data_IF_456226988151
#
_entry.id   IF_456226988151
#
_cell.length_a   1.000
_cell.length_b   1.000
_cell.length_c   1.000
_cell.angle_alpha   90.00
_cell.angle_beta   90.00
_cell.angle_gamma   90.00
#
_symmetry.space_group_name_H-M   'P 1'
#
loop_
_entity.id
_entity.type
_entity.pdbx_description
1 polymer ?
#
# COMPACT_ATOMS: atom_id res chain seq x y z
N UNK A 1 -5.96 -17.20 -17.00
CA UNK A 1 -5.03 -16.16 -17.21
C UNK A 1 -4.62 -15.96 -15.94
N UNK A 2 -3.50 -16.99 -15.32
CA UNK A 2 -2.85 -16.98 -14.48
C UNK A 2 -1.90 -16.02 -14.34
N UNK A 3 -1.98 -14.50 -13.52
CA UNK A 3 -1.35 -13.51 -13.15
C UNK A 3 0.05 -14.33 -12.29
N UNK A 4 1.43 -13.91 -13.63
CA UNK A 4 2.68 -14.57 -13.27
C UNK A 4 2.75 -13.88 -11.31
N UNK A 5 3.25 -14.95 -10.38
CA UNK A 5 3.98 -14.52 -8.76
C UNK A 5 4.29 -13.07 -9.25
N UNK A 6 3.80 -12.46 -8.64
CA UNK A 6 4.37 -10.68 -8.65
C UNK A 6 5.97 -11.20 -7.79
N UNK A 7 6.89 -11.32 -8.27
CA UNK A 7 8.33 -11.64 -7.76
C UNK A 7 8.90 -11.10 -6.62
N UNK A 8 8.53 -9.99 -6.97
CA UNK A 8 9.20 -8.34 -5.55
C UNK A 8 7.81 -8.44 -4.63
N UNK A 9 6.54 -9.07 -4.51
CA UNK A 9 6.00 -8.72 -3.50
C UNK A 9 6.26 -10.35 -2.18
N UNK A 10 6.36 -10.09 -1.01
CA UNK A 10 6.26 -10.91 -0.07
C UNK A 10 5.38 -10.43 0.98
N UNK A 11 4.84 -11.68 1.37
CA UNK A 11 3.98 -11.70 2.92
C UNK A 11 4.74 -12.20 4.10
N UNK A 12 5.15 -11.13 4.93
CA UNK A 12 5.65 -11.42 5.84
C UNK A 12 5.10 -11.68 6.94
N UNK A 13 5.04 -13.24 8.40
CA UNK A 13 3.69 -13.34 8.85
C UNK A 13 4.65 -12.11 10.22
N UNK A 14 3.44 -12.03 11.14
CA UNK A 14 4.17 -11.03 12.04
C UNK A 14 2.96 -11.67 13.24
N UNK A 15 1.84 -12.11 13.20
CA UNK A 15 1.45 -13.12 14.05
C UNK A 15 0.81 -14.82 13.05
N UNK A 16 0.06 -15.29 13.67
CA UNK A 16 -0.50 -16.68 12.99
C UNK A 16 -1.95 -15.86 11.95
N UNK A 17 -2.17 -14.36 12.01
CA UNK A 17 -3.25 -14.28 11.65
C UNK A 17 -3.20 -13.10 10.98
N UNK A 18 -1.94 -12.29 10.92
CA UNK A 18 -1.74 -10.91 10.25
C UNK A 18 0.03 -10.88 9.69
N UNK A 19 -0.04 -10.15 8.59
CA UNK A 19 1.18 -10.20 7.59
C UNK A 19 1.06 -9.02 7.65
N UNK A 20 2.50 -8.30 7.37
CA UNK A 20 2.77 -7.45 6.62
C UNK A 20 3.10 -7.89 4.76
N UNK A 21 2.60 -7.03 4.02
CA UNK A 21 2.98 -7.26 2.03
C UNK A 21 4.33 -5.82 2.33
N UNK A 22 5.09 -6.62 1.67
CA UNK A 22 6.59 -6.07 1.86
C UNK A 22 6.87 -6.15 0.04
N UNK A 23 7.54 -5.01 -0.60
CA UNK A 23 8.45 -5.06 -1.61
C UNK A 23 9.39 -5.08 -1.68
N UNK A 24 10.25 -6.37 -2.07
CA UNK A 24 11.94 -6.73 -2.08
C UNK A 24 12.76 -6.40 -2.73
N UNK A 25 12.13 -5.57 -3.40
CA UNK A 25 13.19 -4.78 -4.32
C UNK A 25 13.60 -3.55 -3.45
N UNK A 26 13.28 -3.00 -2.17
CA UNK A 26 13.45 -2.31 -1.08
C UNK A 26 13.86 -2.55 0.13
N UNK A 27 14.81 -1.84 0.38
CA UNK A 27 15.84 -2.44 1.44
C UNK A 27 15.06 -3.22 2.66
N UNK A 28 15.31 -4.06 3.53
CA UNK A 28 13.98 -4.34 4.26
C UNK A 28 14.09 -3.43 5.76
N UNK A 29 15.05 -2.82 6.11
CA UNK A 29 15.69 -1.70 7.01
C UNK A 29 14.65 -0.32 6.77
N UNK A 30 13.97 -0.35 5.73
CA UNK A 30 13.55 1.07 4.47
C UNK A 30 12.24 0.52 4.95
N UNK A 31 11.68 1.54 5.75
CA UNK A 31 9.94 1.88 5.11
C UNK A 31 9.40 1.79 4.25
N UNK A 32 10.06 1.74 3.47
CA UNK A 32 9.26 2.19 2.13
C UNK A 32 9.51 0.46 1.39
N UNK A 33 9.83 -0.34 2.10
CA UNK A 33 9.43 -1.84 1.83
C UNK A 33 8.30 -2.18 2.39
N UNK A 34 7.51 -1.59 3.33
CA UNK A 34 6.28 -1.97 3.39
C UNK A 34 5.17 -1.27 2.98
N UNK A 35 4.43 -2.04 2.38
CA UNK A 35 2.91 -1.49 1.43
C UNK A 35 1.76 -1.94 1.94
N UNK A 36 1.85 -2.55 3.10
CA UNK A 36 0.22 -2.69 3.50
C UNK A 36 0.31 -3.57 4.82
N UNK A 37 -0.44 -3.40 5.43
CA UNK A 37 -0.82 -4.35 6.85
C UNK A 37 -2.19 -5.55 6.47
N UNK A 38 -1.65 -7.06 6.39
CA UNK A 38 -3.02 -8.02 6.27
C UNK A 38 -3.71 -8.19 7.23
N UNK A 39 -4.96 -8.64 7.40
CA UNK A 39 -5.40 -9.36 8.58
C UNK A 39 -6.29 -10.29 8.27
N UNK A 40 -6.55 -11.53 8.80
CA UNK A 40 -7.30 -12.51 8.57
C UNK A 40 -8.66 -11.64 8.93
N UNK A 41 -9.97 -11.63 8.56
CA UNK A 41 -11.44 -11.33 8.57
C UNK A 41 -11.79 -12.09 9.61
N UNK A 42 -12.63 -11.78 10.55
CA UNK A 42 -13.54 -12.84 11.17
C UNK A 42 -14.74 -13.00 10.01
N UNK A 43 -15.13 -12.76 8.76
CA UNK A 43 -15.72 -12.59 7.86
C UNK A 43 -15.60 -13.89 7.46
N UNK A 44 -14.19 -14.17 7.09
CA UNK A 44 -13.37 -15.00 6.41
C UNK A 44 -12.74 -13.91 5.06
N UNK A 45 -11.53 -14.35 4.55
CA UNK A 45 -10.90 -13.53 3.56
C UNK A 45 -10.01 -12.71 4.19
N UNK A 46 -9.52 -11.66 3.97
CA UNK A 46 -8.30 -10.65 4.29
C UNK A 46 -8.35 -9.20 4.07
N UNK A 47 -8.60 -8.09 5.62
CA UNK A 47 -8.64 -7.05 5.44
C UNK A 47 -6.96 -6.69 5.43
N UNK A 48 -7.10 -5.62 4.06
CA UNK A 48 -5.95 -5.12 4.31
C UNK A 48 -5.83 -3.63 3.93
N UNK A 49 -4.97 -2.69 5.06
CA UNK A 49 -4.45 -1.54 5.45
C UNK A 49 -3.81 -0.96 4.62
N UNK A 50 -3.60 -0.23 3.38
CA UNK A 50 -2.43 0.47 2.37
C UNK A 50 -1.86 1.36 3.26
N UNK A 51 -0.38 1.19 3.09
CA UNK A 51 0.68 2.26 4.24
C UNK A 51 1.54 3.06 3.13
N UNK A 52 0.86 2.16 1.80
CA UNK A 52 2.26 2.99 0.26
C UNK A 52 0.69 3.60 0.04
N UNK A 53 1.53 4.78 -0.96
CA UNK A 53 0.72 5.28 -2.06
C UNK A 53 -1.05 6.09 -1.38
N UNK A 54 -1.09 6.19 -0.08
CA UNK A 54 -2.57 7.04 0.37
C UNK A 54 -3.34 5.72 1.57
N UNK A 55 -3.84 6.32 2.66
CA UNK A 55 -5.10 5.74 3.50
C UNK A 55 -5.85 5.25 2.63
N UNK A 56 -6.07 3.89 2.71
CA UNK A 56 -7.47 3.16 2.62
C UNK A 56 -7.07 1.65 2.88
N UNK A 57 -8.36 1.58 2.65
CA UNK A 57 -8.41 -0.22 3.11
C UNK A 57 -8.93 -1.30 2.08
N UNK A 58 -8.74 -2.31 1.77
CA UNK A 58 -9.40 -2.88 1.07
C UNK A 58 -9.63 -4.31 1.78
N UNK A 59 -10.63 -5.19 1.27
CA UNK A 59 -11.06 -6.68 1.29
C UNK A 59 -11.08 -7.39 0.32
N UNK A 60 -10.13 -8.75 0.75
CA UNK A 60 -9.99 -10.09 -0.63
C UNK A 60 -10.37 -11.20 0.25
N UNK A 61 -11.10 -12.00 -0.97
CA UNK A 61 -11.40 -13.27 -0.53
C UNK A 61 -10.25 -14.26 -0.43
N UNK A 62 -9.18 -14.12 -0.77
CA UNK A 62 -8.16 -14.95 -1.04
C UNK A 62 -6.72 -14.53 -1.15
N UNK A 63 -5.82 -14.76 -0.83
CA UNK A 63 -4.45 -14.55 -0.44
C UNK A 63 -3.91 -14.13 -2.11
N UNK A 64 -4.40 -15.06 -3.18
CA UNK A 64 -4.00 -15.06 -4.91
C UNK A 64 -4.32 -13.64 -5.22
N UNK A 65 -5.48 -13.37 -4.95
CA UNK A 65 -6.42 -12.29 -4.86
C UNK A 65 -5.95 -10.44 -4.83
N UNK A 66 -5.47 -11.02 -3.37
CA UNK A 66 -4.81 -9.84 -2.53
C UNK A 66 -3.69 -9.45 -3.40
N UNK A 67 -2.70 -10.56 -3.82
CA UNK A 67 -1.20 -10.03 -4.39
C UNK A 67 -1.81 -9.66 -5.79
N UNK A 68 -2.60 -10.03 -6.14
CA UNK A 68 -3.03 -9.35 -8.10
C UNK A 68 -3.55 -7.51 -7.47
N UNK A 69 -4.55 -7.51 -6.52
CA UNK A 69 -4.93 -6.32 -6.37
C UNK A 69 -3.98 -5.26 -5.75
N UNK A 70 -2.83 -5.66 -5.25
CA UNK A 70 -1.82 -5.07 -4.27
C UNK A 70 -0.70 -4.51 -5.70
N UNK A 71 -0.39 -5.08 -6.71
CA UNK A 71 -0.06 -5.15 -7.88
C UNK A 71 -0.86 -3.85 -8.78
N UNK A 72 -2.37 -3.93 -8.94
CA UNK A 72 -3.39 -3.07 -9.31
C UNK A 72 -3.14 -1.57 -8.43
N UNK A 73 -3.18 -1.84 -7.19
CA UNK A 73 -3.04 -0.71 -6.24
C UNK A 73 -1.61 -0.08 -6.19
N UNK A 74 -0.93 -0.79 -6.87
CA UNK A 74 0.54 -0.10 -7.13
C UNK A 74 0.55 0.95 -7.97
N UNK A 75 0.39 -0.24 -9.41
CA UNK A 75 0.00 0.72 -10.53
C UNK A 75 -1.15 1.88 -10.51
N UNK A 76 -1.88 1.88 -9.59
CA UNK A 76 -2.78 2.97 -9.43
C UNK A 76 -1.95 4.28 -8.88
N UNK A 77 -1.04 3.92 -8.24
CA UNK A 77 -0.46 4.87 -7.23
C UNK A 77 0.70 5.52 -7.84
N UNK A 78 1.21 4.80 -8.40
CA UNK A 78 1.86 5.98 -9.45
C UNK A 78 1.76 6.59 -10.38
N UNK A 79 -0.02 6.06 -11.01
CA UNK A 79 -0.15 7.66 -11.87
C UNK A 79 -0.64 8.19 -11.12
N UNK A 80 -1.21 8.60 -9.83
CA UNK A 80 -1.56 9.61 -8.86
C UNK A 80 -0.30 10.87 -8.48
N UNK A 81 0.92 10.18 -8.82
CA UNK A 81 1.93 10.80 -7.96
C UNK A 81 2.06 12.13 -9.48
N UNK A 82 1.48 13.39 -8.81
CA UNK A 82 1.96 14.47 -9.47
C UNK A 82 2.53 15.71 -8.95
N UNK A 83 2.68 16.71 -9.27
CA UNK A 83 3.23 17.01 -9.62
C UNK A 83 2.59 18.25 -8.03
N UNK A 84 3.24 18.81 -6.84
CA UNK A 84 2.16 19.61 -6.03
C UNK A 84 1.67 20.61 -6.49
N UNK A 85 0.31 20.97 -6.69
CA UNK A 85 -0.21 22.67 -6.91
C UNK A 85 0.85 23.59 -5.91
N UNK A 86 1.34 24.33 -6.77
CA UNK A 86 1.68 25.63 -6.12
C UNK A 86 0.84 26.12 -5.10
N UNK A 87 1.27 26.42 -3.80
CA UNK A 87 0.78 27.26 -2.63
C UNK A 87 0.84 28.52 -3.71
N UNK A 88 -0.39 29.48 -3.46
CA UNK A 88 -0.77 30.94 -3.71
C UNK A 88 0.16 31.43 -2.31
N UNK A 89 0.91 32.44 -3.13
CA UNK A 89 1.99 32.60 -1.93
C UNK A 89 1.01 33.74 -1.10
N UNK A 90 0.60 33.80 -0.30
CA UNK A 90 0.06 34.68 1.06
C UNK A 90 1.12 35.98 1.16
N UNK A 91 1.31 37.34 1.24
CA UNK A 91 2.11 38.00 1.62
C UNK A 91 1.63 38.26 3.31
N UNK A 92 2.68 38.31 4.07
CA UNK A 92 2.86 38.36 5.72
C UNK A 92 1.70 39.70 5.83
N UNK A 93 1.15 39.63 7.04
CA UNK A 93 0.06 40.43 7.02
C UNK A 93 0.87 42.19 7.75
N UNK A 94 0.35 43.03 6.79
CA UNK A 94 0.96 44.81 7.38
C UNK A 94 0.50 44.82 8.69
N UNK A 95 1.74 44.96 9.86
CA UNK A 95 1.59 45.51 10.86
C UNK A 95 0.88 46.57 11.16
N UNK A 96 -0.41 46.86 11.71
CA UNK A 96 -1.06 48.60 11.64
C UNK A 96 -0.53 49.33 12.80
#
# INVERSE_FOLDING_TARGET
>A
MSADPVPHLSLEPLSPTTWRLCDTRVARSDAASVLAYVEESDRGGYDVTWVHGGAGTAWFRGMDELLVGAVQHLAACASRRRKPKPIAHRPPLAAL
#
